data_IF_762609361439
#
_entry.id   IF_762609361439
#
_cell.length_a   1.000
_cell.length_b   1.000
_cell.length_c   1.000
_cell.angle_alpha   90.00
_cell.angle_beta   90.00
_cell.angle_gamma   90.00
#
_symmetry.space_group_name_H-M   'P 1'
#
loop_
_entity.id
_entity.type
_entity.pdbx_description
1 polymer ?
#
# COMPACT_ATOMS: atom_id res chain seq x y z
N UNK A 1 -24.79 -8.80 15.51
CA UNK A 1 -23.85 -8.56 14.60
C UNK A 1 -22.38 -9.36 15.20
N UNK A 2 -22.41 -10.52 15.16
CA UNK A 2 -20.74 -10.84 16.48
C UNK A 2 -19.92 -9.63 15.81
N UNK A 3 -18.78 -8.72 16.22
CA UNK A 3 -17.77 -8.38 16.33
C UNK A 3 -17.32 -9.06 15.42
N UNK A 4 -16.90 -8.79 14.30
CA UNK A 4 -15.90 -10.00 13.28
C UNK A 4 -14.44 -9.20 14.71
N UNK A 5 -13.89 -10.52 14.60
CA UNK A 5 -12.82 -10.54 15.21
C UNK A 5 -11.23 -10.24 14.72
N UNK A 6 -11.74 -9.32 14.12
CA UNK A 6 -10.28 -8.62 13.24
C UNK A 6 -9.11 -8.43 14.15
N UNK A 7 -7.82 -8.85 13.90
CA UNK A 7 -6.41 -9.17 14.55
C UNK A 7 -6.35 -7.23 13.84
N UNK A 8 -4.99 -6.68 14.43
CA UNK A 8 -4.23 -5.69 13.75
C UNK A 8 -3.39 -6.27 12.12
N UNK A 9 -2.96 -5.87 11.49
CA UNK A 9 -2.45 -6.21 10.04
C UNK A 9 -0.22 -6.77 10.80
N UNK A 10 -0.52 -8.25 10.63
CA UNK A 10 0.35 -8.51 10.41
C UNK A 10 1.48 -9.10 9.53
N UNK A 11 3.01 -9.38 9.33
CA UNK A 11 3.35 -9.69 8.29
C UNK A 11 2.80 -11.42 7.62
N UNK A 12 2.68 -11.45 6.55
CA UNK A 12 2.23 -12.99 6.16
C UNK A 12 3.01 -13.66 6.49
N UNK A 13 2.19 -15.16 6.80
CA UNK A 13 3.10 -16.30 7.20
C UNK A 13 2.40 -17.59 6.21
N UNK A 14 2.83 -19.07 6.69
CA UNK A 14 2.53 -19.71 5.65
C UNK A 14 1.26 -20.16 6.01
N UNK A 15 0.78 -19.91 7.57
CA UNK A 15 -0.30 -20.52 8.57
C UNK A 15 -1.40 -19.73 7.59
N UNK A 16 -1.33 -18.46 7.16
CA UNK A 16 -2.47 -17.91 7.04
C UNK A 16 -3.67 -18.51 5.82
N UNK A 17 -4.67 -18.62 6.04
CA UNK A 17 -5.71 -19.01 4.69
C UNK A 17 -5.63 -17.96 3.75
N UNK A 18 -5.80 -18.46 2.51
CA UNK A 18 -5.62 -17.64 1.15
C UNK A 18 -6.50 -18.17 0.05
N UNK A 19 -7.00 -19.22 0.18
CA UNK A 19 -8.19 -20.30 -0.59
C UNK A 19 -9.36 -19.02 -1.02
N UNK A 20 -10.05 -18.96 -0.25
CA UNK A 20 -11.14 -18.16 -0.05
C UNK A 20 -10.99 -16.32 -0.63
N UNK A 21 -9.68 -15.97 -1.13
CA UNK A 21 -10.19 -14.42 -0.96
C UNK A 21 -10.46 -14.33 -2.55
N UNK A 22 -10.71 -12.95 -2.47
CA UNK A 22 -11.37 -12.97 -3.59
C UNK A 22 -11.77 -10.93 -3.21
N UNK A 23 -10.58 -9.89 -4.07
CA UNK A 23 -11.19 -8.75 -3.91
C UNK A 23 -11.76 -8.41 -5.57
N UNK A 24 -12.09 -8.88 -6.34
CA UNK A 24 -12.95 -8.53 -7.42
C UNK A 24 -11.89 -8.45 -8.61
N UNK A 25 -10.43 -8.41 -8.19
CA UNK A 25 -9.64 -7.94 -9.49
C UNK A 25 -8.35 -9.34 -9.45
N UNK A 26 -8.63 -10.52 -10.48
CA UNK A 26 -8.33 -11.49 -10.45
C UNK A 26 -6.29 -11.30 -10.45
N UNK A 27 -5.32 -10.20 -10.56
CA UNK A 27 -4.16 -9.87 -10.76
C UNK A 27 -3.96 -9.73 -9.08
N UNK A 28 -4.78 -9.24 -7.98
CA UNK A 28 -4.24 -9.19 -6.87
C UNK A 28 -5.01 -10.26 -6.38
N UNK A 29 -5.44 -11.05 -6.85
CA UNK A 29 -6.23 -12.60 -6.18
C UNK A 29 -4.69 -13.74 -6.75
N UNK A 30 -4.89 -13.42 -7.39
CA UNK A 30 -3.76 -14.65 -8.01
C UNK A 30 -2.05 -14.11 -7.21
N UNK A 31 -1.99 -12.90 -6.93
CA UNK A 31 -0.48 -12.57 -6.48
C UNK A 31 -0.33 -13.39 -5.29
N UNK A 32 -1.94 -13.08 -4.26
CA UNK A 32 -1.98 -13.48 -3.14
C UNK A 32 -1.43 -14.58 -2.91
N UNK A 33 -2.34 -15.81 -3.54
CA UNK A 33 -2.18 -16.92 -3.60
C UNK A 33 -1.05 -17.56 -3.94
N UNK A 34 -0.16 -16.72 -4.69
CA UNK A 34 0.85 -17.51 -5.29
C UNK A 34 1.85 -17.33 -5.50
N UNK A 35 2.34 -15.82 -4.82
CA UNK A 35 3.70 -15.53 -4.68
C UNK A 35 4.04 -14.43 -3.68
N UNK A 36 2.95 -13.79 -2.89
CA UNK A 36 3.34 -12.93 -1.91
C UNK A 36 3.91 -13.51 -0.39
N UNK A 37 3.52 -14.93 -0.15
CA UNK A 37 4.07 -15.48 0.85
C UNK A 37 6.06 -15.93 0.34
N UNK A 38 5.82 -16.25 -0.90
CA UNK A 38 7.63 -16.24 -1.31
C UNK A 38 8.37 -15.20 -1.70
N UNK A 39 7.22 -13.73 -2.04
CA UNK A 39 7.96 -12.41 -1.93
C UNK A 39 8.06 -11.76 -1.06
N UNK A 40 7.34 -12.15 0.38
CA UNK A 40 8.21 -11.92 1.71
C UNK A 40 8.88 -12.75 2.30
N UNK A 41 8.97 -13.76 2.01
CA UNK A 41 10.48 -14.85 2.45
C UNK A 41 11.79 -13.97 1.58
N UNK A 42 11.83 -14.35 0.32
CA UNK A 42 13.37 -13.74 -0.60
C UNK A 42 13.48 -11.90 -0.05
N UNK A 43 12.66 -11.17 0.45
CA UNK A 43 12.53 -9.88 0.27
C UNK A 43 11.85 -8.72 -0.59
N UNK A 44 11.83 -9.44 -1.89
CA UNK A 44 10.97 -9.04 -2.79
C UNK A 44 10.16 -8.05 -2.59
N UNK A 45 9.54 -8.16 -1.73
CA UNK A 45 8.16 -7.47 -1.14
C UNK A 45 7.82 -7.80 0.44
N UNK A 46 7.51 -6.75 1.54
CA UNK A 46 6.75 -7.07 2.43
C UNK A 46 5.35 -7.02 2.66
N UNK A 47 4.82 -8.47 2.69
CA UNK A 47 3.21 -8.19 2.78
C UNK A 47 2.55 -8.37 3.77
N UNK A 48 1.85 -7.93 4.15
CA UNK A 48 0.75 -7.41 5.62
C UNK A 48 -0.46 -7.57 5.04
N UNK A 49 -1.22 -8.82 6.22
CA UNK A 49 -2.48 -9.09 6.07
C UNK A 49 -3.48 -8.80 7.05
N UNK A 50 -5.04 -8.70 7.10
CA UNK A 50 -5.84 -8.69 7.91
C UNK A 50 -6.61 -9.61 7.81
N UNK A 51 -6.50 -10.37 8.91
CA UNK A 51 -7.48 -11.53 9.42
C UNK A 51 -9.09 -11.33 10.33
N UNK A 52 -9.69 -12.21 9.82
CA UNK A 52 -10.80 -12.40 10.23
C UNK A 52 -10.87 -14.10 10.93
N UNK A 53 -10.44 -14.31 12.24
CA UNK A 53 -10.04 -15.55 12.32
C UNK A 53 -8.66 -16.08 11.55
N UNK A 54 -8.56 -17.37 11.17
CA UNK A 54 -7.75 -17.37 10.22
C UNK A 54 -7.84 -17.14 8.56
N UNK A 55 -8.80 -16.96 8.04
CA UNK A 55 -8.76 -16.45 6.81
C UNK A 55 -8.44 -14.58 6.96
N UNK A 56 -7.71 -14.40 5.78
CA UNK A 56 -7.25 -13.20 5.19
C UNK A 56 -8.22 -12.25 4.42
N UNK A 57 -8.65 -11.32 4.79
CA UNK A 57 -9.89 -10.61 4.17
C UNK A 57 -9.51 -9.37 3.39
N UNK A 58 -8.07 -9.01 3.72
CA UNK A 58 -7.59 -8.07 3.76
C UNK A 58 -5.86 -7.84 3.19
N UNK A 59 -5.43 -7.40 2.51
CA UNK A 59 -3.46 -7.61 2.73
C UNK A 59 -2.86 -5.95 1.80
N UNK A 60 -1.93 -5.79 1.94
CA UNK A 60 -1.21 -5.18 1.10
C UNK A 60 0.19 -5.57 0.69
N UNK A 61 1.05 -4.67 0.00
CA UNK A 61 2.56 -5.08 -0.48
C UNK A 61 3.53 -4.08 0.16
N UNK A 62 4.82 -3.61 0.42
CA UNK A 62 5.51 -2.40 0.29
C UNK A 62 7.23 -3.10 -0.16
N UNK A 63 7.51 -2.26 -1.39
CA UNK A 63 8.90 -2.43 -1.46
C UNK A 63 9.25 -1.41 -1.74
N UNK A 64 10.89 -1.59 -1.93
CA UNK A 64 11.66 -0.38 -1.84
C UNK A 64 11.68 -0.07 -4.02
N UNK A 65 11.58 1.63 -3.87
CA UNK A 65 11.56 1.90 -5.26
C UNK A 65 12.35 3.16 -5.51
N UNK A 66 12.58 3.34 -6.63
CA UNK A 66 12.91 4.90 -7.39
C UNK A 66 11.86 5.16 -8.35
N UNK A 67 11.72 6.46 -9.01
CA UNK A 67 11.08 7.09 -9.86
C UNK A 67 11.86 8.12 -10.62
N UNK A 68 11.81 8.45 -11.42
CA UNK A 68 12.51 9.46 -12.26
C UNK A 68 11.80 10.66 -11.98
N UNK A 69 13.11 11.68 -12.09
CA UNK A 69 12.31 13.40 -12.28
C UNK A 69 11.61 13.78 -12.82
N UNK A 70 11.78 13.06 -14.38
CA UNK A 70 10.59 13.13 -15.26
C UNK A 70 9.32 12.73 -15.12
N UNK A 71 8.43 11.63 -14.34
CA UNK A 71 7.76 11.01 -13.62
C UNK A 71 7.09 11.49 -12.47
N UNK A 72 8.52 12.66 -12.03
CA UNK A 72 7.47 13.34 -10.57
C UNK A 72 7.48 14.94 -10.82
N UNK A 73 6.27 15.35 -9.67
CA UNK A 73 5.94 16.85 -9.70
C UNK A 73 7.14 17.59 -9.86
N UNK A 74 7.07 18.94 -10.50
CA UNK A 74 8.70 20.02 -10.50
C UNK A 74 9.08 20.23 -9.24
N UNK A 75 7.42 20.44 -7.98
CA UNK A 75 7.70 20.76 -6.53
C UNK A 75 8.71 20.00 -6.11
N UNK A 76 8.10 18.07 -6.62
CA UNK A 76 9.67 17.41 -5.79
C UNK A 76 10.42 16.67 -6.26
N UNK A 77 10.94 17.82 -6.85
CA UNK A 77 12.47 17.23 -7.51
C UNK A 77 13.88 18.30 -7.26
N UNK A 78 13.20 19.61 -6.63
CA UNK A 78 13.86 20.66 -6.16
C UNK A 78 14.71 20.24 -5.10
N UNK A 79 16.29 20.65 -5.28
CA UNK A 79 17.12 19.47 -4.06
C UNK A 79 17.49 18.07 -3.92
N UNK A 80 16.88 17.51 -4.71
CA UNK A 80 16.51 15.68 -4.85
C UNK A 80 17.49 15.22 -5.36
N UNK A 81 18.27 13.70 -5.01
CA UNK A 81 18.99 13.39 -6.16
C UNK A 81 18.15 12.44 -7.32
N UNK A 82 18.30 12.36 -8.33
CA UNK A 82 17.57 11.31 -9.45
C UNK A 82 18.57 9.94 -9.75
N UNK A 83 17.27 9.02 -9.55
CA UNK A 83 15.84 8.92 -9.00
C UNK A 83 15.56 8.95 -7.70
N UNK A 84 14.47 10.07 -7.15
CA UNK A 84 14.19 9.98 -6.37
C UNK A 84 13.59 8.73 -5.15
N UNK A 85 13.91 8.44 -4.26
CA UNK A 85 13.84 6.91 -3.32
C UNK A 85 12.76 7.38 -2.69
N UNK A 86 12.03 5.94 -3.10
CA UNK A 86 10.28 5.71 -2.76
C UNK A 86 10.42 4.45 -1.96
N UNK A 87 8.77 4.63 -1.32
CA UNK A 87 8.32 3.14 -1.01
C UNK A 87 7.50 3.30 -1.86
N UNK A 88 7.39 1.38 -2.54
CA UNK A 88 6.24 1.30 -3.60
C UNK A 88 5.32 0.80 -2.89
N UNK A 89 3.75 0.98 -2.78
CA UNK A 89 2.74 0.09 -2.45
C UNK A 89 2.50 -0.28 -3.60
N UNK A 90 3.16 -1.65 -3.46
CA UNK A 90 2.58 -2.29 -4.69
C UNK A 90 1.62 -2.78 -5.57
N UNK A 91 0.81 -3.29 -3.79
CA UNK A 91 -0.69 -3.98 -3.92
C UNK A 91 -1.60 -3.21 -2.51
N UNK A 92 -2.67 -3.32 -2.12
CA UNK A 92 -3.32 -3.28 -1.75
C UNK A 92 -5.24 -3.83 -2.13
N UNK A 93 -5.08 -4.65 -1.35
CA UNK A 93 -6.64 -5.12 -2.02
C UNK A 93 -7.24 -5.95 -0.70
N UNK A 94 -8.73 -5.90 -0.41
CA UNK A 94 -10.28 -6.05 0.21
C UNK A 94 -10.82 -7.22 -0.56
N UNK A 95 -10.58 -7.87 0.57
CA UNK A 95 -12.31 -9.34 -0.08
C UNK A 95 -13.36 -8.39 0.08
N UNK A 96 -13.95 -8.98 -1.28
CA UNK A 96 -15.44 -8.65 -1.79
C UNK A 96 -16.34 -8.06 -0.74
N UNK A 97 -16.13 -9.08 0.00
CA UNK A 97 -17.47 -9.55 1.33
C UNK A 97 -17.35 -8.51 2.23
N UNK A 98 -15.75 -7.77 2.45
CA UNK A 98 -15.28 -6.68 3.37
C UNK A 98 -15.45 -5.46 2.66
N UNK A 99 -15.85 -4.90 1.68
CA UNK A 99 -15.87 -3.65 0.95
C UNK A 99 -16.31 -2.98 1.47
N UNK A 100 -16.39 -1.50 1.84
CA UNK A 100 -17.27 -0.21 1.98
C UNK A 100 -17.27 -0.15 3.79
N UNK A 101 -16.56 -1.28 4.10
CA UNK A 101 -16.67 -1.37 5.66
C UNK A 101 -14.91 -0.42 6.29
N UNK A 102 -14.51 0.21 5.01
CA UNK A 102 -13.39 1.65 6.23
C UNK A 102 -11.94 0.44 6.28
N UNK A 103 -11.79 -0.65 5.65
CA UNK A 103 -11.10 -1.73 5.37
C UNK A 103 -9.54 -1.12 5.17
N UNK A 104 -9.74 -0.73 3.49
CA UNK A 104 -9.09 -0.06 2.56
C UNK A 104 -8.21 1.06 2.93
N UNK A 105 -9.07 1.57 3.98
CA UNK A 105 -8.25 3.30 4.75
C UNK A 105 -7.87 2.65 5.50
N UNK A 106 -7.93 2.10 6.40
CA UNK A 106 -7.09 1.08 7.73
C UNK A 106 -5.73 0.40 7.24
N UNK A 107 -5.86 -0.04 6.29
CA UNK A 107 -4.80 -0.57 5.55
C UNK A 107 -3.67 0.43 4.88
N UNK A 108 -4.31 1.30 4.12
CA UNK A 108 -3.27 2.71 3.63
C UNK A 108 -2.77 3.19 4.82
N UNK A 109 -3.91 3.78 6.35
CA UNK A 109 -3.32 4.14 7.58
C UNK A 109 -2.04 3.08 7.96
N UNK A 110 -2.06 2.01 7.98
CA UNK A 110 -1.03 1.21 8.44
C UNK A 110 0.00 1.18 7.45
N UNK A 111 -0.21 1.24 6.35
CA UNK A 111 1.19 1.06 4.94
C UNK A 111 1.80 2.68 5.66
N UNK A 112 1.53 3.29 5.65
CA UNK A 112 1.46 5.40 6.00
C UNK A 112 2.55 5.09 6.76
N UNK A 113 1.63 4.69 8.20
CA UNK A 113 2.75 4.73 9.52
C UNK A 113 4.08 3.87 9.39
N UNK A 114 4.16 2.19 8.06
CA UNK A 114 5.13 1.99 8.23
C UNK A 114 6.22 2.30 7.44
N UNK A 115 5.46 3.30 5.98
CA UNK A 115 6.33 3.97 5.34
C UNK A 115 7.15 5.30 6.45
N UNK A 116 6.68 5.82 6.81
CA UNK A 116 7.65 6.53 8.37
C UNK A 116 8.57 5.94 8.84
N UNK A 117 7.99 4.98 9.60
CA UNK A 117 9.10 4.32 10.23
C UNK A 117 10.40 3.93 9.45
N UNK A 118 10.04 3.19 8.12
CA UNK A 118 11.69 3.30 7.55
C UNK A 118 12.05 3.71 7.08
N UNK A 119 11.39 5.55 6.81
CA UNK A 119 11.89 6.78 6.46
C UNK A 119 12.71 7.31 7.48
N UNK A 120 12.60 6.58 8.85
CA UNK A 120 13.54 6.96 10.15
C UNK A 120 14.95 6.46 10.03
N UNK A 121 15.00 5.05 9.43
CA UNK A 121 15.96 4.61 9.50
C UNK A 121 16.89 4.21 7.92
N UNK A 122 16.42 4.63 6.66
CA UNK A 122 16.99 4.75 5.50
C UNK A 122 15.40 5.83 4.58
N UNK A 123 17.10 6.88 3.87
CA UNK A 123 16.10 7.56 2.55
C UNK A 123 14.84 6.93 1.61
N UNK A 124 13.59 7.83 2.25
CA UNK A 124 12.17 7.72 1.42
C UNK A 124 11.41 8.77 1.28
N UNK A 125 11.48 9.13 0.14
CA UNK A 125 10.59 10.60 0.07
C UNK A 125 9.37 11.14 -0.26
N UNK A 126 8.33 9.46 -0.71
CA UNK A 126 7.46 9.76 -0.74
C UNK A 126 7.07 8.13 -0.94
N UNK A 127 5.64 7.61 -0.51
CA UNK A 127 4.66 6.55 -1.10
C UNK A 127 4.31 6.73 -2.02
N UNK A 128 4.68 5.52 -3.40
CA UNK A 128 4.20 5.25 -4.65
C UNK A 128 3.05 4.09 -4.64
N UNK A 129 2.19 4.71 -6.04
CA UNK A 129 1.56 3.53 -6.23
C UNK A 129 1.16 3.89 -7.28
N UNK A 130 1.24 2.35 -8.62
CA UNK A 130 0.05 2.43 -9.78
C UNK A 130 -1.29 2.41 -9.42
N UNK A 131 -1.85 2.75 -9.66
CA UNK A 131 -3.66 2.22 -9.52
C UNK A 131 -3.87 1.45 -10.68
N UNK A 132 -4.59 0.70 -10.26
CA UNK A 132 -5.20 -0.90 -11.54
C UNK A 132 -6.19 0.09 -12.16
N UNK A 133 -7.08 0.51 -11.70
CA UNK A 133 -8.13 1.08 -12.96
C UNK A 133 -8.29 2.80 -12.06
N UNK A 134 -9.40 3.14 -12.81
CA UNK A 134 -9.71 4.80 -12.06
C UNK A 134 -10.60 4.44 -10.87
N UNK A 135 -10.95 3.58 -10.59
CA UNK A 135 -11.60 3.78 -9.08
C UNK A 135 -11.16 3.75 -8.15
N UNK A 136 -9.54 2.85 -8.34
CA UNK A 136 -8.29 2.84 -7.89
C UNK A 136 -7.69 3.96 -7.68
N UNK A 137 -7.38 4.85 -8.94
CA UNK A 137 -7.43 6.15 -8.82
C UNK A 137 -7.47 7.20 -8.00
N UNK A 138 -9.32 7.29 -7.93
CA UNK A 138 -9.83 7.92 -7.23
C UNK A 138 -9.83 7.87 -6.02
N UNK A 139 -9.73 6.54 -5.19
CA UNK A 139 -9.22 6.18 -3.95
C UNK A 139 -8.29 6.71 -3.41
N UNK A 140 -6.71 6.58 -3.96
CA UNK A 140 -5.83 7.13 -3.55
C UNK A 140 -5.81 9.06 -3.33
N UNK A 141 -6.31 9.61 -4.60
CA UNK A 141 -6.53 11.10 -4.91
C UNK A 141 -7.41 11.64 -3.44
N UNK A 142 -8.43 11.00 -3.10
CA UNK A 142 -8.85 11.59 -1.81
C UNK A 142 -8.80 11.13 -0.82
N UNK A 143 -7.64 10.63 -0.60
CA UNK A 143 -6.45 10.63 0.94
C UNK A 143 -5.58 11.18 0.61
N UNK A 144 -5.01 11.91 -0.44
CA UNK A 144 -4.35 12.98 -0.17
C UNK A 144 -2.63 12.94 -1.32
N UNK A 145 -2.68 11.60 -2.13
CA UNK A 145 -2.04 11.53 -3.40
C UNK A 145 -2.32 12.19 -4.17
N UNK A 146 -0.92 12.44 -4.73
CA UNK A 146 -1.06 13.54 -5.92
C UNK A 146 -0.47 12.55 -7.34
N UNK A 147 -1.09 13.32 -8.52
CA UNK A 147 -1.03 12.48 -9.92
C UNK A 147 0.68 12.83 -10.44
N UNK A 148 1.38 11.78 -11.41
CA UNK A 148 2.46 11.76 -11.74
C UNK A 148 2.09 12.83 -12.95
N UNK A 149 2.96 13.83 -13.29
CA UNK A 149 3.38 14.54 -14.80
C UNK A 149 2.93 13.84 -16.05
N UNK A 150 3.63 12.54 -15.77
CA UNK A 150 3.73 11.74 -16.67
C UNK A 150 2.95 10.34 -17.11
N UNK A 151 2.53 9.95 -15.83
CA UNK A 151 1.71 8.89 -15.85
C UNK A 151 0.76 9.06 -14.61
N UNK A 152 -0.75 9.33 -15.55
CA UNK A 152 -1.81 9.79 -14.55
C UNK A 152 -2.07 8.56 -13.56
N UNK A 153 -1.50 7.38 -13.96
CA UNK A 153 -1.84 6.33 -12.84
C UNK A 153 -0.77 5.80 -11.91
N UNK A 154 0.04 6.70 -12.12
CA UNK A 154 1.12 6.96 -10.80
C UNK A 154 1.11 8.14 -9.93
N UNK A 155 0.49 7.30 -8.72
CA UNK A 155 0.45 8.49 -7.73
C UNK A 155 1.06 8.25 -7.02
N UNK A 156 1.54 9.48 -6.04
CA UNK A 156 2.55 9.58 -4.74
C UNK A 156 2.17 10.76 -3.54
N UNK A 157 2.80 10.20 -2.39
CA UNK A 157 2.27 10.94 -0.71
C UNK A 157 3.23 11.18 -0.84
N UNK A 158 4.06 12.56 -0.55
CA UNK A 158 5.13 12.73 0.22
C UNK A 158 5.15 11.98 1.61
N UNK A 159 6.78 11.62 2.42
CA UNK A 159 6.41 11.24 3.78
C UNK A 159 6.51 12.58 4.40
N UNK A 160 6.10 13.83 4.10
CA UNK A 160 6.49 15.22 4.65
C UNK A 160 4.50 14.96 4.92
N UNK A 161 3.69 14.73 3.89
CA UNK A 161 2.49 15.11 3.63
C UNK A 161 2.20 13.73 4.50
N UNK A 162 2.53 12.52 4.72
CA UNK A 162 2.20 11.76 5.50
C UNK A 162 2.35 11.53 7.23
N UNK A 163 3.21 12.52 6.99
CA UNK A 163 3.45 12.71 8.61
C UNK A 163 2.36 13.90 9.27
N UNK A 164 2.17 14.69 8.23
CA UNK A 164 1.07 15.79 8.77
C UNK A 164 -0.47 14.89 8.40
N UNK A 165 -0.94 14.14 7.69
CA UNK A 165 -1.92 13.13 8.19
C UNK A 165 -2.19 12.08 9.18
N UNK A 166 -0.91 11.57 9.51
CA UNK A 166 -0.96 11.03 11.20
C UNK A 166 -1.02 11.94 11.86
N UNK A 167 -0.50 13.25 12.42
CA UNK A 167 -0.89 13.77 13.37
C UNK A 167 -1.93 14.51 13.23
N UNK A 168 -2.78 14.60 12.15
CA UNK A 168 -3.97 15.06 12.36
C UNK A 168 -5.54 14.06 13.07
N UNK A 169 -4.50 13.20 13.11
CA UNK A 169 -5.66 11.95 13.15
C UNK A 169 -5.64 11.18 14.64
N UNK A 170 -5.10 11.69 15.65
CA UNK A 170 -4.32 11.73 17.01
C UNK A 170 -5.15 13.06 17.94
#
# INVERSE_FOLDING_TARGET
MSALDLTPPAPITANHELAGFDSGEPSLNEWLKKRAFKNHASGASRCFVLCAGADVIAYYSLSAGAISHEASPKSMRRNMPNPLPVLLLGRLAVDKCYHNQGIGQALLRDAMLRAVNVAGDAGVFALLVHALSDQAKQFYLSRGFVESPLQPMTLFMTIETIRLILAEAD
#
